data_IF_765253875425
#
_entry.id   IF_765253875425
#
_cell.length_a   1.000
_cell.length_b   1.000
_cell.length_c   1.000
_cell.angle_alpha   90.00
_cell.angle_beta   90.00
_cell.angle_gamma   90.00
#
_symmetry.space_group_name_H-M   'P 1'
#
loop_
_entity.id
_entity.type
_entity.pdbx_description
1 polymer ?
#
# COMPACT_ATOMS: atom_id res chain seq x y z
N UNK A 1 69.14 2.90 46.36
CA UNK A 1 67.56 2.59 47.09
C UNK A 1 67.35 3.86 46.42
N UNK A 2 66.27 4.25 45.46
CA UNK A 2 65.04 4.77 44.93
C UNK A 2 64.18 4.28 44.29
N UNK A 3 63.34 3.70 45.17
CA UNK A 3 61.84 3.53 44.76
C UNK A 3 60.85 4.54 43.40
N UNK A 4 60.87 3.80 42.60
CA UNK A 4 59.86 4.85 41.64
C UNK A 4 58.78 4.07 41.67
N UNK A 5 57.85 5.37 42.16
CA UNK A 5 56.80 4.92 42.47
C UNK A 5 55.91 5.12 41.43
N UNK A 6 54.99 4.21 40.23
CA UNK A 6 54.29 4.53 39.20
C UNK A 6 53.16 4.38 39.54
N UNK A 7 52.26 5.74 38.90
CA UNK A 7 51.02 5.87 39.26
C UNK A 7 49.94 5.50 38.29
N UNK A 8 49.25 4.71 38.34
CA UNK A 8 48.12 4.14 37.39
C UNK A 8 46.88 5.28 37.05
N UNK A 9 46.59 5.65 36.16
CA UNK A 9 45.32 6.30 35.75
C UNK A 9 44.45 5.08 35.52
N UNK A 10 43.69 5.34 36.88
CA UNK A 10 42.07 4.18 36.55
C UNK A 10 40.75 5.26 35.79
N UNK A 11 40.78 4.62 34.51
CA UNK A 11 40.12 5.33 33.58
C UNK A 11 38.42 4.67 33.75
N UNK A 12 37.69 5.47 34.38
CA UNK A 12 35.88 5.33 34.03
C UNK A 12 35.46 5.22 33.04
N UNK A 13 35.23 3.93 32.74
CA UNK A 13 34.27 3.67 31.56
C UNK A 13 32.64 3.97 31.93
N UNK A 14 32.58 5.39 31.35
CA UNK A 14 30.99 5.80 31.48
C UNK A 14 30.05 4.66 30.55
N UNK A 15 29.81 3.76 30.95
CA UNK A 15 28.51 3.04 30.21
C UNK A 15 27.40 3.87 30.27
N UNK A 16 27.21 4.22 28.35
CA UNK A 16 26.07 4.86 27.93
C UNK A 16 25.29 4.12 27.56
N UNK A 17 24.05 3.58 28.36
CA UNK A 17 23.34 2.78 27.91
C UNK A 17 22.09 3.71 26.70
N UNK A 18 22.12 3.55 25.93
CA UNK A 18 21.53 4.14 25.14
C UNK A 18 19.31 2.76 25.13
N UNK A 19 18.85 3.91 25.73
CA UNK A 19 17.09 3.42 25.68
C UNK A 19 17.35 3.63 24.46
N UNK A 20 16.89 2.39 23.53
CA UNK A 20 15.78 2.03 21.96
C UNK A 20 14.81 3.58 22.59
N UNK A 21 15.08 4.19 21.25
CA UNK A 21 13.38 5.17 21.12
C UNK A 21 12.22 4.36 21.26
N UNK A 22 11.25 5.20 21.82
CA UNK A 22 9.86 3.91 21.67
C UNK A 22 9.81 4.46 19.81
N UNK A 23 9.32 3.18 19.53
CA UNK A 23 8.73 3.08 18.03
C UNK A 23 7.44 3.59 17.82
N UNK A 24 7.55 4.76 16.98
CA UNK A 24 6.28 5.65 16.74
C UNK A 24 5.06 4.83 16.31
N UNK A 25 4.32 4.44 16.92
CA UNK A 25 3.31 3.87 16.47
C UNK A 25 2.21 5.48 15.66
N UNK A 26 1.76 4.58 14.41
CA UNK A 26 1.37 5.39 13.71
C UNK A 26 -0.22 5.71 14.20
N UNK A 27 0.07 6.64 14.86
CA UNK A 27 -1.28 7.11 15.37
C UNK A 27 -2.25 8.20 14.95
N UNK A 28 -1.58 9.11 14.38
CA UNK A 28 -1.80 10.40 13.46
C UNK A 28 -1.58 10.81 11.64
N UNK A 29 -0.95 9.61 11.56
CA UNK A 29 -0.98 9.97 10.10
C UNK A 29 -2.12 9.31 9.25
N UNK A 30 -2.99 9.93 8.68
CA UNK A 30 -4.09 10.14 7.39
C UNK A 30 -3.95 8.70 6.84
N UNK A 31 -4.69 7.83 6.94
CA UNK A 31 -4.84 6.69 5.80
C UNK A 31 -4.59 7.02 4.79
N UNK A 32 -3.27 6.22 3.97
CA UNK A 32 -3.68 6.52 2.30
C UNK A 32 -4.85 6.27 1.56
N UNK A 33 -5.54 6.38 0.83
CA UNK A 33 -6.16 6.01 -0.18
C UNK A 33 -6.70 4.57 -0.13
N UNK A 34 -7.49 4.16 -0.01
CA UNK A 34 -7.90 2.24 -0.54
C UNK A 34 -7.56 2.22 -2.18
N UNK A 35 -8.03 1.20 -2.61
CA UNK A 35 -8.06 0.70 -3.90
C UNK A 35 -9.77 1.34 -4.45
N UNK A 36 -10.53 1.21 -5.54
CA UNK A 36 -11.31 1.82 -6.03
C UNK A 36 -12.25 -0.04 -5.97
N UNK A 37 -11.18 -0.60 -6.62
CA UNK A 37 -11.74 -1.67 -7.10
C UNK A 37 -11.29 -2.85 -7.50
N UNK A 38 -10.26 -3.46 -6.61
CA UNK A 38 -9.39 -4.87 -7.34
C UNK A 38 -9.83 -5.96 -8.38
N UNK A 39 -9.74 -5.84 -10.15
CA UNK A 39 -10.32 -7.08 -10.51
C UNK A 39 -8.77 -7.77 -10.53
N UNK A 40 -9.39 -9.38 -10.19
CA UNK A 40 -8.51 -10.61 -10.82
C UNK A 40 -8.65 -10.64 -11.78
N UNK A 41 -7.92 -11.26 -12.71
CA UNK A 41 -7.95 -11.84 -14.15
C UNK A 41 -7.30 -13.65 -13.98
N UNK A 42 -8.25 -14.14 -14.53
CA UNK A 42 -7.83 -15.43 -14.55
C UNK A 42 -7.42 -16.11 -13.36
N UNK A 43 -8.43 -15.55 -12.16
CA UNK A 43 -8.33 -16.26 -11.02
C UNK A 43 -9.11 -17.69 -10.58
N UNK A 44 -8.89 -18.20 -9.22
CA UNK A 44 -9.07 -19.60 -9.02
C UNK A 44 -9.98 -19.01 -7.81
N UNK A 45 -10.99 -20.21 -7.73
CA UNK A 45 -11.84 -19.80 -6.47
C UNK A 45 -11.11 -20.87 -5.55
N UNK A 46 -10.52 -21.04 -4.76
CA UNK A 46 -9.44 -21.73 -3.23
C UNK A 46 -9.25 -21.20 -2.11
N UNK A 47 -9.16 -22.06 -1.09
CA UNK A 47 -8.39 -21.64 -0.06
C UNK A 47 -6.99 -20.41 -0.37
N UNK A 48 -7.11 -19.64 0.23
CA UNK A 48 -6.04 -18.56 0.35
C UNK A 48 -4.43 -19.62 0.63
N UNK A 49 -3.85 -19.17 0.30
CA UNK A 49 -2.16 -19.77 0.97
C UNK A 49 -2.07 -19.69 1.99
N UNK A 50 -1.44 -20.88 2.46
CA UNK A 50 -0.70 -20.44 3.46
C UNK A 50 0.11 -19.04 4.14
N UNK A 51 0.72 -18.71 2.90
CA UNK A 51 1.75 -18.01 3.36
C UNK A 51 0.92 -16.30 2.98
N UNK A 52 -0.50 -16.18 2.94
CA UNK A 52 -1.45 -15.23 2.95
C UNK A 52 -2.18 -14.85 4.09
N UNK A 53 -2.67 -16.58 4.01
CA UNK A 53 -3.26 -16.43 5.82
C UNK A 53 -2.32 -15.88 6.83
N UNK A 54 -1.34 -16.79 6.68
CA UNK A 54 -0.24 -16.36 7.75
C UNK A 54 -0.04 -14.94 8.17
N UNK A 55 0.69 -14.39 6.80
CA UNK A 55 0.46 -12.55 6.65
C UNK A 55 -1.00 -12.01 7.22
N UNK A 56 -2.11 -12.13 6.45
CA UNK A 56 -3.19 -11.27 6.64
C UNK A 56 -3.42 -11.27 8.73
N UNK A 57 -3.73 -12.76 9.04
CA UNK A 57 -3.71 -12.65 10.39
C UNK A 57 -2.60 -12.41 11.59
N UNK A 58 -1.33 -12.15 11.16
CA UNK A 58 -0.65 -11.59 11.89
C UNK A 58 -0.08 -10.28 11.65
N UNK A 59 -0.97 -9.51 11.11
CA UNK A 59 -0.89 -8.21 10.88
C UNK A 59 -1.28 -7.36 12.09
N UNK A 60 -0.68 -6.04 12.89
CA UNK A 60 -1.26 -5.19 14.27
C UNK A 60 -2.69 -4.71 13.45
N UNK A 61 -3.13 -5.08 14.43
CA UNK A 61 -4.89 -4.72 14.34
C UNK A 61 -5.44 -3.44 13.98
N UNK A 62 -4.86 -2.81 14.84
CA UNK A 62 -5.07 -1.25 14.79
C UNK A 62 -4.24 -0.86 13.49
N UNK A 63 -3.80 -1.29 12.58
CA UNK A 63 -2.62 -0.74 11.10
C UNK A 63 -4.06 -1.11 10.12
N UNK A 64 -4.74 -2.70 10.05
CA UNK A 64 -5.60 -2.53 9.17
C UNK A 64 -7.69 -2.33 9.84
N UNK A 65 -7.22 -2.24 10.94
CA UNK A 65 -8.77 -1.72 11.48
C UNK A 65 -9.33 -3.28 11.54
N UNK A 66 -8.70 -4.35 11.77
CA UNK A 66 -9.89 -5.59 11.81
C UNK A 66 -9.22 -6.91 12.83
N UNK A 67 -10.30 -6.66 13.73
CA UNK A 67 -9.94 -8.15 14.40
C UNK A 67 -9.01 -9.35 13.59
N UNK A 68 -8.24 -10.23 14.70
CA UNK A 68 -7.93 -11.31 13.93
C UNK A 68 -8.94 -12.27 13.68
N UNK A 69 -10.09 -12.20 14.66
CA UNK A 69 -11.48 -12.85 14.43
C UNK A 69 -12.08 -12.17 13.15
N UNK A 70 -12.28 -10.99 12.92
CA UNK A 70 -12.99 -10.86 11.44
C UNK A 70 -12.18 -11.09 10.55
N UNK A 71 -10.88 -10.64 9.98
CA UNK A 71 -9.65 -11.86 9.22
C UNK A 71 -9.80 -12.94 9.26
N UNK A 72 -10.11 -13.79 10.25
CA UNK A 72 -10.26 -15.42 10.14
C UNK A 72 -11.52 -15.84 9.62
N UNK A 73 -12.71 -15.16 9.80
CA UNK A 73 -14.14 -14.59 9.03
C UNK A 73 -13.82 -14.55 7.53
N UNK A 74 -12.88 -13.91 7.14
CA UNK A 74 -12.74 -13.72 5.09
C UNK A 74 -11.55 -14.77 4.90
N UNK A 75 -10.93 -15.44 5.64
CA UNK A 75 -10.30 -16.30 5.25
C UNK A 75 -11.09 -18.13 5.44
N UNK A 76 -12.60 -17.85 5.83
CA UNK A 76 -13.30 -18.60 6.30
C UNK A 76 -14.04 -19.26 4.61
N UNK A 77 -13.30 -20.57 4.21
CA UNK A 77 -13.67 -21.12 2.80
C UNK A 77 -12.74 -20.58 1.29
N UNK A 78 -13.61 -20.15 0.69
CA UNK A 78 -12.37 -20.10 -0.57
C UNK A 78 -12.62 -18.34 -1.00
N UNK A 79 -11.25 -18.09 -1.62
CA UNK A 79 -11.21 -16.83 -1.92
C UNK A 79 -10.80 -16.66 -3.25
N UNK A 80 -10.51 -15.66 -4.32
CA UNK A 80 -10.28 -15.58 -5.45
C UNK A 80 -8.29 -15.30 -5.38
N UNK A 81 -7.80 -16.22 -6.05
CA UNK A 81 -6.50 -16.37 -5.85
C UNK A 81 -5.87 -16.18 -6.74
N UNK A 82 -5.18 -14.90 -7.87
CA UNK A 82 -4.45 -14.78 -9.02
C UNK A 82 -3.06 -15.13 -8.92
N UNK A 83 -2.20 -16.28 -9.30
CA UNK A 83 -0.97 -16.48 -9.02
C UNK A 83 -0.54 -15.67 -10.52
N UNK A 84 0.91 -15.57 -9.92
CA UNK A 84 1.57 -14.06 -11.01
C UNK A 84 3.05 -14.72 -10.76
N UNK A 85 3.62 -14.50 -12.06
CA UNK A 85 5.24 -14.67 -11.92
C UNK A 85 5.99 -14.19 -10.87
N UNK A 86 6.55 -14.12 -9.71
CA UNK A 86 7.79 -13.48 -9.36
C UNK A 86 8.90 -12.94 -9.48
N UNK A 87 9.57 -12.67 -9.05
CA UNK A 87 11.25 -11.78 -9.14
C UNK A 87 11.75 -13.64 -9.13
N UNK A 88 12.81 -14.30 -9.75
CA UNK A 88 13.40 -15.54 -10.52
C UNK A 88 12.23 -16.84 -10.28
N UNK A 89 12.41 -17.49 -9.96
CA UNK A 89 11.18 -18.85 -9.42
C UNK A 89 10.20 -18.62 -8.50
N UNK A 90 9.88 -17.52 -8.10
CA UNK A 90 9.21 -16.78 -7.02
C UNK A 90 7.74 -16.88 -7.30
N UNK A 91 7.32 -16.80 -6.43
CA UNK A 91 5.96 -16.56 -6.89
C UNK A 91 4.97 -15.76 -6.07
N UNK A 92 4.36 -14.78 -7.11
CA UNK A 92 3.44 -13.89 -6.30
C UNK A 92 1.99 -13.91 -6.43
N UNK A 93 1.16 -13.45 -5.40
CA UNK A 93 -0.06 -14.31 -5.18
C UNK A 93 -1.02 -12.39 -5.30
N UNK A 94 -2.34 -12.27 -6.30
CA UNK A 94 -3.05 -11.45 -6.20
C UNK A 94 -4.46 -11.93 -5.09
N UNK A 95 -4.74 -11.80 -4.13
CA UNK A 95 -5.52 -12.13 -3.43
C UNK A 95 -6.95 -11.20 -3.14
N UNK A 96 -8.41 -11.86 -2.99
CA UNK A 96 -9.15 -10.89 -2.33
C UNK A 96 -10.50 -11.86 -2.22
N UNK A 97 -11.49 -11.68 -0.82
CA UNK A 97 -12.13 -12.88 -0.67
C UNK A 97 -13.36 -12.59 -2.03
N UNK A 98 -14.15 -11.18 -1.87
CA UNK A 98 -14.46 -11.22 -2.99
C UNK A 98 -14.15 -10.33 -4.23
N UNK A 99 -15.04 -10.73 -5.63
CA UNK A 99 -14.81 -9.46 -6.48
C UNK A 99 -15.51 -8.62 -6.61
N UNK A 100 -14.64 -7.05 -6.93
CA UNK A 100 -15.49 -5.96 -7.40
C UNK A 100 -15.31 -4.81 -6.10
N UNK A 101 -15.75 -3.89 -5.51
CA UNK A 101 -16.02 -2.89 -4.81
C UNK A 101 -15.83 -3.31 -3.48
N UNK A 102 -17.10 -4.69 -3.06
CA UNK A 102 -17.58 -5.13 -1.91
C UNK A 102 -16.66 -6.34 -1.33
N UNK A 103 -15.16 -5.66 -1.62
CA UNK A 103 -14.25 -6.87 -0.82
C UNK A 103 -14.16 -6.31 0.85
N UNK A 104 -13.94 -8.15 1.46
CA UNK A 104 -13.37 -7.68 2.93
C UNK A 104 -11.66 -7.51 3.11
N UNK A 105 -11.20 -8.28 1.90
CA UNK A 105 -9.58 -7.79 2.03
C UNK A 105 -9.27 -8.20 0.67
N UNK A 106 -8.18 -7.15 0.47
CA UNK A 106 -7.13 -7.44 -0.71
C UNK A 106 -5.49 -7.38 -0.68
N UNK A 107 -4.96 -8.44 -1.28
CA UNK A 107 -3.76 -8.66 -0.75
C UNK A 107 -2.98 -9.02 -2.05
N UNK A 108 -2.01 -8.18 -2.35
CA UNK A 108 -0.78 -7.86 -3.70
C UNK A 108 0.45 -8.29 -3.30
N UNK A 109 0.80 -9.81 -2.99
CA UNK A 109 2.41 -10.08 -2.79
C UNK A 109 3.42 -9.72 -3.56
N UNK A 110 5.01 -9.92 -3.62
CA UNK A 110 5.86 -9.25 -4.43
C UNK A 110 7.06 -10.31 -3.26
N UNK A 111 7.42 -11.43 -4.27
CA UNK A 111 8.69 -12.15 -4.02
C UNK A 111 9.62 -11.37 -4.19
N UNK A 112 10.78 -11.43 -3.24
CA UNK A 112 12.22 -10.33 -3.20
C UNK A 112 13.11 -11.51 -4.00
N UNK A 113 14.42 -10.39 -4.21
CA UNK A 113 15.43 -10.61 -4.90
C UNK A 113 16.08 -12.10 -3.70
N UNK A 114 15.30 -12.07 -2.24
CA UNK A 114 16.10 -13.06 -1.62
C UNK A 114 14.68 -14.13 -1.39
N UNK A 115 14.68 -15.48 -1.44
CA UNK A 115 13.93 -15.96 -1.52
C UNK A 115 12.95 -16.00 0.11
N UNK A 116 13.41 -15.46 1.03
CA UNK A 116 12.46 -15.26 2.24
C UNK A 116 12.11 -13.90 2.78
N UNK A 117 12.31 -13.11 1.34
CA UNK A 117 11.61 -11.49 1.45
C UNK A 117 10.58 -11.85 0.87
N UNK A 118 9.29 -11.25 0.97
CA UNK A 118 8.63 -10.58 0.59
C UNK A 118 7.84 -9.62 0.87
N UNK A 119 7.92 -8.59 -0.40
CA UNK A 119 6.45 -7.12 -0.04
C UNK A 119 5.33 -7.53 -0.17
N UNK A 120 4.17 -6.81 0.83
CA UNK A 120 3.02 -6.82 0.67
C UNK A 120 2.38 -5.44 0.51
N UNK A 121 1.46 -5.75 -0.36
CA UNK A 121 0.22 -4.39 -0.13
C UNK A 121 -0.90 -4.80 0.29
N UNK A 122 -1.69 -4.72 1.04
CA UNK A 122 -2.75 -4.70 1.88
C UNK A 122 -3.83 -4.02 1.84
N UNK A 123 -5.20 -4.25 1.93
CA UNK A 123 -6.54 -3.38 2.62
C UNK A 123 -7.37 -4.56 2.63
N UNK A 124 -7.70 -4.02 3.74
CA UNK A 124 -8.73 -4.22 4.84
C UNK A 124 -10.03 -3.54 4.93
N UNK A 125 -11.16 -3.96 4.49
CA UNK A 125 -12.38 -3.26 4.57
C UNK A 125 -14.03 -3.81 4.67
N UNK A 126 -14.91 -3.39 4.98
CA UNK A 126 -16.08 -4.22 4.91
C UNK A 126 -17.09 -3.59 6.11
N UNK A 127 -17.61 -4.02 5.87
CA UNK A 127 -19.06 -3.65 7.09
C UNK A 127 -18.62 -3.25 8.48
N UNK A 128 -19.06 -2.36 8.82
CA UNK A 128 -18.95 -1.44 9.98
C UNK A 128 -19.94 -2.55 11.34
N UNK A 129 -21.18 -3.26 11.17
CA UNK A 129 -21.58 -4.44 11.55
C UNK A 129 -20.90 -5.13 11.73
N UNK A 130 -20.12 -6.08 11.37
CA UNK A 130 -18.73 -6.71 11.26
C UNK A 130 -17.77 -5.99 12.75
N UNK A 131 -17.23 -5.52 12.04
CA UNK A 131 -16.24 -4.73 12.60
C UNK A 131 -16.31 -4.53 14.15
N UNK A 132 -17.99 -4.28 14.17
CA UNK A 132 -18.30 -3.96 16.03
C UNK A 132 -18.88 -5.60 16.25
N UNK A 133 -19.16 -6.12 15.62
CA UNK A 133 -19.57 -7.72 16.29
C UNK A 133 -18.17 -8.47 16.36
N UNK A 134 -17.06 -7.69 16.01
CA UNK A 134 -15.55 -8.60 16.60
C UNK A 134 -14.88 -7.74 17.27
N UNK A 135 -15.00 -6.57 17.86
CA UNK A 135 -14.34 -5.68 18.09
C UNK A 135 -14.57 -5.57 19.69
N UNK A 136 -13.18 -6.13 20.60
CA UNK A 136 -13.51 -5.90 21.63
C UNK A 136 -13.80 -4.33 22.60
N UNK A 137 -14.89 -4.11 22.92
CA UNK A 137 -14.97 -2.91 23.71
C UNK A 137 -14.05 -2.43 24.70
N UNK A 138 -13.76 -1.15 24.94
CA UNK A 138 -12.97 -0.54 25.49
C UNK A 138 -11.32 -0.83 25.42
N UNK A 139 -10.93 -0.82 24.32
CA UNK A 139 -9.71 -0.72 23.57
C UNK A 139 -9.88 -0.04 22.80
N UNK A 140 -8.31 0.62 22.54
CA UNK A 140 -7.85 1.31 21.47
C UNK A 140 -8.32 1.41 20.00
N UNK A 141 -8.79 -0.42 19.55
CA UNK A 141 -9.51 -0.37 17.97
C UNK A 141 -11.11 -0.44 17.88
N UNK A 142 -11.73 -0.33 19.15
CA UNK A 142 -13.22 0.12 19.80
C UNK A 142 -13.13 1.67 19.09
N UNK A 143 -12.23 2.41 19.82
CA UNK A 143 -12.50 4.07 19.40
C UNK A 143 -11.68 3.98 18.23
N UNK A 144 -11.36 3.70 17.09
CA UNK A 144 -10.65 3.44 16.32
C UNK A 144 -12.18 3.56 14.70
N UNK A 145 -12.54 2.06 15.19
CA UNK A 145 -13.51 1.71 15.05
C UNK A 145 -14.65 2.85 14.37
N UNK A 146 -15.05 2.83 16.29
CA UNK A 146 -15.96 3.82 16.50
C UNK A 146 -16.26 5.24 15.45
N UNK A 147 -14.68 6.14 15.45
CA UNK A 147 -14.68 6.95 14.58
C UNK A 147 -14.98 6.74 13.28
N UNK A 148 -14.44 5.48 12.42
CA UNK A 148 -14.31 5.27 11.31
C UNK A 148 -16.27 5.28 11.24
N UNK A 149 -16.39 4.96 11.97
CA UNK A 149 -18.16 4.05 11.62
C UNK A 149 -19.12 4.78 12.25
N UNK A 150 -18.78 6.33 12.65
CA UNK A 150 -19.49 7.02 12.57
C UNK A 150 -19.55 8.71 12.38
N UNK A 151 -18.77 8.67 11.26
CA UNK A 151 -19.11 9.72 10.07
C UNK A 151 -19.54 9.37 8.83
N UNK A 152 -20.11 10.24 8.26
CA UNK A 152 -21.35 10.66 7.36
C UNK A 152 -20.42 10.04 5.94
N UNK A 153 -20.63 9.01 5.63
CA UNK A 153 -20.79 8.53 4.04
C UNK A 153 -21.04 7.30 4.10
N UNK A 154 -20.99 6.45 3.32
CA UNK A 154 -21.88 5.24 2.78
C UNK A 154 -21.87 4.42 4.61
N UNK A 155 -22.85 4.45 5.31
CA UNK A 155 -23.01 4.85 6.59
C UNK A 155 -22.70 3.05 7.54
N UNK A 156 -22.46 2.44 6.62
CA UNK A 156 -21.78 1.11 7.20
C UNK A 156 -20.52 0.36 6.44
N UNK A 157 -19.30 0.90 6.14
CA UNK A 157 -18.39 0.51 5.64
C UNK A 157 -17.01 1.31 6.49
N UNK A 158 -16.26 -0.05 6.76
CA UNK A 158 -14.95 0.85 7.34
C UNK A 158 -13.93 0.50 6.65
N UNK A 159 -12.48 0.97 6.16
CA UNK A 159 -11.39 0.70 5.05
C UNK A 159 -10.25 0.74 6.11
N UNK A 160 -9.64 0.16 5.68
CA UNK A 160 -8.06 0.87 6.77
C UNK A 160 -7.26 1.67 5.99
N UNK A 161 -7.53 1.80 4.35
CA UNK A 161 -6.70 2.32 3.38
C UNK A 161 -5.52 1.24 2.87
N UNK A 162 -4.57 1.29 2.07
CA UNK A 162 -3.69 0.77 1.62
C UNK A 162 -2.65 0.96 2.55
N UNK A 163 -1.98 -0.13 2.99
CA UNK A 163 -1.17 -0.77 3.58
C UNK A 163 0.29 -1.31 3.11
N UNK A 164 1.60 -1.32 3.05
CA UNK A 164 2.84 -2.02 2.72
C UNK A 164 3.51 -2.32 3.86
N UNK A 165 3.74 -3.44 3.79
CA UNK A 165 4.36 -4.40 4.81
C UNK A 165 5.56 -5.14 3.79
N UNK A 166 6.64 -5.39 4.69
CA UNK A 166 7.98 -5.79 4.20
C UNK A 166 8.18 -7.36 5.48
N UNK A 167 7.92 -8.19 4.64
CA UNK A 167 8.01 -9.86 5.66
C UNK A 167 9.23 -10.29 5.33
N UNK A 168 10.25 -10.82 6.44
CA UNK A 168 11.53 -11.47 6.27
C UNK A 168 10.81 -13.38 6.89
N UNK A 169 11.43 -14.26 6.26
CA UNK A 169 10.66 -15.24 6.83
C UNK A 169 11.16 -15.46 8.46
N UNK A 170 9.88 -15.73 9.81
CA UNK A 170 10.49 -16.03 10.85
C UNK A 170 10.09 -14.48 11.65
N UNK A 171 10.24 -13.26 10.92
CA UNK A 171 10.17 -11.98 11.78
C UNK A 171 8.62 -11.45 11.50
N UNK A 172 8.35 -10.90 12.52
CA UNK A 172 7.14 -9.87 12.58
C UNK A 172 6.89 -8.77 11.18
N UNK A 173 5.91 -8.57 10.41
CA UNK A 173 5.82 -7.77 9.51
C UNK A 173 6.04 -6.52 10.20
N UNK A 174 7.48 -5.83 8.77
CA UNK A 174 7.60 -4.39 9.10
C UNK A 174 6.71 -3.45 8.57
N UNK A 175 6.04 -2.91 9.09
CA UNK A 175 5.14 -1.51 8.55
C UNK A 175 6.09 -0.90 7.81
N UNK A 176 5.82 -0.66 6.43
CA UNK A 176 6.31 0.19 5.62
C UNK A 176 5.74 1.23 4.45
N UNK A 177 4.13 1.41 5.23
CA UNK A 177 3.51 2.38 4.45
C UNK A 177 3.41 3.41 4.01
N UNK A 178 4.34 4.35 4.66
CA UNK A 178 5.08 5.86 4.16
C UNK A 178 5.81 5.44 3.07
N UNK A 179 6.62 4.57 2.81
CA UNK A 179 7.47 4.35 1.73
C UNK A 179 6.63 4.45 0.69
N UNK A 180 5.56 4.07 0.66
CA UNK A 180 4.30 3.86 -0.61
C UNK A 180 3.52 5.15 -0.66
N UNK A 181 3.51 6.19 0.13
CA UNK A 181 2.91 7.36 0.08
C UNK A 181 3.08 8.13 -1.30
N UNK A 182 1.97 8.94 -1.87
CA UNK A 182 2.52 9.90 -2.79
C UNK A 182 3.03 10.58 -2.71
N UNK A 183 3.32 11.45 -3.93
CA UNK A 183 4.34 12.70 -3.89
C UNK A 183 3.91 14.10 -3.45
N UNK A 184 4.01 14.62 -2.00
CA UNK A 184 3.35 15.42 -1.57
C UNK A 184 3.15 16.85 -2.48
N UNK A 185 4.23 16.76 -3.47
CA UNK A 185 4.27 18.00 -4.22
C UNK A 185 2.66 18.22 -4.93
N UNK A 186 1.66 16.64 -5.28
CA UNK A 186 0.74 16.67 -5.69
C UNK A 186 -0.65 16.23 -5.00
N UNK A 187 -0.19 15.69 -3.67
CA UNK A 187 -0.80 15.12 -2.57
C UNK A 187 -0.86 16.17 -1.21
N UNK A 188 0.00 16.86 -1.37
CA UNK A 188 -0.73 17.78 0.08
C UNK A 188 -2.10 18.55 0.03
N UNK A 189 -2.01 17.96 1.33
CA UNK A 189 -3.77 19.00 1.77
C UNK A 189 -3.81 20.21 1.24
N UNK A 190 -2.91 21.20 1.23
CA UNK A 190 -3.27 22.75 0.12
C UNK A 190 -3.45 22.36 -1.34
N UNK A 191 -2.83 21.46 -1.91
CA UNK A 191 -2.63 20.88 -2.92
C UNK A 191 -4.21 20.22 -3.27
N UNK A 192 -4.43 19.48 -2.77
CA UNK A 192 -5.77 18.89 -2.50
C UNK A 192 -6.97 19.26 -2.56
N UNK A 193 -6.95 20.38 -1.64
CA UNK A 193 -8.19 21.48 -1.71
C UNK A 193 -7.86 22.30 -2.68
N UNK A 194 -7.08 22.90 -3.67
CA UNK A 194 -6.91 23.56 -4.69
C UNK A 194 -7.28 22.68 -5.73
N UNK A 195 -7.09 21.32 -5.82
CA UNK A 195 -7.69 20.65 -7.03
C UNK A 195 -9.20 20.15 -6.76
N UNK A 196 -9.66 19.89 -5.60
CA UNK A 196 -11.44 19.74 -5.32
C UNK A 196 -11.75 21.30 -5.38
N UNK A 197 -11.46 22.04 -5.84
CA UNK A 197 -12.26 23.69 -6.00
C UNK A 197 -12.45 23.87 -7.88
N UNK A 198 -11.49 22.83 -7.65
CA UNK A 198 -12.04 22.90 -9.46
C UNK A 198 -12.33 21.50 -9.76
N UNK A 199 -13.38 20.63 -9.33
CA UNK A 199 -13.94 19.32 -9.37
C UNK A 199 -13.19 17.93 -9.48
N UNK A 200 -11.78 18.16 -8.91
CA UNK A 200 -11.04 16.80 -9.09
C UNK A 200 -11.26 15.81 -8.28
N UNK A 201 -11.00 14.91 -7.95
CA UNK A 201 -11.15 13.83 -6.96
C UNK A 201 -10.03 14.25 -6.00
N UNK A 202 -10.06 13.35 -4.70
CA UNK A 202 -8.95 13.04 -4.23
C UNK A 202 -8.03 12.15 -5.10
N UNK A 203 -6.42 12.06 -4.12
CA UNK A 203 -5.25 10.94 -4.63
C UNK A 203 -6.20 9.61 -4.18
N UNK A 204 -5.39 8.72 -5.42
CA UNK A 204 -6.22 7.36 -5.72
C UNK A 204 -4.97 6.61 -6.19
N UNK A 205 -4.70 5.10 -6.02
CA UNK A 205 -3.88 4.00 -6.75
C UNK A 205 -4.45 3.63 -7.69
N UNK A 206 -3.87 4.11 -9.01
CA UNK A 206 -4.09 3.65 -10.47
C UNK A 206 -3.67 1.70 -10.24
N UNK A 207 -4.33 0.92 -9.80
CA UNK A 207 -4.07 -0.37 -9.55
C UNK A 207 -3.51 -1.21 -10.82
N UNK A 208 -4.27 -1.03 -11.82
CA UNK A 208 -4.82 -1.53 -13.35
C UNK A 208 -3.71 -2.54 -13.72
N UNK A 209 -2.42 -2.26 -13.23
CA UNK A 209 -1.25 -3.12 -13.41
C UNK A 209 -0.79 -3.62 -12.86
N UNK A 210 -1.11 -4.08 -11.31
CA UNK A 210 -0.61 -5.06 -10.13
C UNK A 210 -1.42 -6.02 -10.35
N UNK A 211 -2.48 -6.37 -11.20
CA UNK A 211 -2.62 -7.93 -11.97
C UNK A 211 -1.32 -8.30 -13.00
N UNK A 212 -0.42 -7.50 -13.22
CA UNK A 212 0.36 -8.34 -13.71
C UNK A 212 2.14 -8.08 -13.60
N UNK A 213 2.59 -6.51 -13.21
CA UNK A 213 3.37 -6.21 -12.67
C UNK A 213 3.78 -5.60 -11.74
N UNK A 214 4.81 -5.33 -10.71
CA UNK A 214 5.32 -5.31 -9.48
C UNK A 214 5.15 -3.35 -9.53
N UNK A 215 4.09 -2.79 -10.00
CA UNK A 215 4.11 -1.53 -9.69
C UNK A 215 2.57 -0.94 -9.69
N UNK A 216 2.42 0.34 -9.39
CA UNK A 216 0.97 0.98 -9.22
C UNK A 216 1.75 2.63 -9.52
N UNK A 217 0.49 3.16 -9.89
CA UNK A 217 0.74 4.93 -10.13
C UNK A 217 -0.29 5.34 -9.05
N UNK A 218 -0.13 6.47 -8.24
CA UNK A 218 -0.52 7.42 -8.03
C UNK A 218 -1.00 8.55 -8.20
N UNK A 219 -2.73 9.07 -8.68
CA UNK A 219 -3.25 9.77 -9.32
C UNK A 219 -3.78 10.82 -9.20
N UNK A 220 -4.35 11.57 -9.04
CA UNK A 220 -5.61 12.96 -9.18
C UNK A 220 -6.18 12.74 -10.80
N UNK A 221 -7.84 12.89 -10.88
CA UNK A 221 -8.20 12.85 -11.75
C UNK A 221 -9.02 14.18 -11.66
N UNK A 222 -9.40 15.08 -13.05
CA UNK A 222 -9.48 16.38 -13.23
C UNK A 222 -11.19 16.03 -13.57
N UNK A 223 -11.75 16.93 -13.23
CA UNK A 223 -13.43 17.07 -14.42
C UNK A 223 -12.83 17.19 -15.20
N UNK A 224 -13.70 16.04 -16.78
CA UNK A 224 -13.16 16.33 -17.86
C UNK A 224 -13.71 17.74 -18.80
N UNK A 225 -14.89 18.24 -17.95
CA UNK A 225 -15.96 19.56 -18.78
C UNK A 225 -15.32 20.95 -18.12
N UNK A 226 -13.74 20.66 -16.97
CA UNK A 226 -13.12 22.15 -16.80
C UNK A 226 -11.80 21.63 -17.39
N UNK A 227 -12.04 22.88 -18.34
CA UNK A 227 -10.58 23.30 -18.81
C UNK A 227 -9.17 23.99 -18.74
N UNK A 228 -9.69 24.72 -17.91
CA UNK A 228 -8.91 25.69 -17.42
C UNK A 228 -8.10 25.21 -15.79
N UNK A 229 -7.10 24.39 -16.13
CA UNK A 229 -5.79 24.09 -15.54
C UNK A 229 -4.79 24.98 -15.42
N UNK A 230 -4.24 25.30 -14.24
CA UNK A 230 -2.88 25.63 -13.64
C UNK A 230 -1.84 25.22 -14.24
N UNK A 231 -0.76 25.07 -15.11
CA UNK A 231 0.48 24.58 -15.82
C UNK A 231 1.19 23.62 -14.31
N UNK A 232 1.26 23.62 -13.17
CA UNK A 232 2.17 23.49 -12.62
C UNK A 232 1.36 22.35 -11.76
N UNK A 233 1.14 21.23 -12.06
CA UNK A 233 1.49 20.06 -11.44
C UNK A 233 2.01 18.88 -13.00
N UNK A 234 2.87 18.09 -12.15
CA UNK A 234 3.43 16.57 -13.52
C UNK A 234 1.92 16.05 -14.35
N UNK A 235 1.22 16.85 -14.94
CA UNK A 235 0.30 16.32 -16.02
C UNK A 235 0.50 15.58 -16.94
N UNK A 236 -0.68 14.34 -17.12
CA UNK A 236 -0.79 13.41 -18.28
C UNK A 236 -2.09 13.42 -18.70
N UNK A 237 -2.37 12.50 -20.22
CA UNK A 237 -3.59 12.38 -20.63
C UNK A 237 -4.36 13.24 -20.74
N UNK A 238 -3.58 14.44 -21.33
CA UNK A 238 -4.32 15.87 -22.17
C UNK A 238 -4.47 16.51 -21.04
N UNK A 239 -4.25 16.38 -19.39
CA UNK A 239 -4.40 17.32 -19.11
C UNK A 239 -5.82 16.86 -17.54
N UNK A 240 -6.43 15.54 -18.08
CA UNK A 240 -7.05 15.11 -17.28
C UNK A 240 -6.78 14.50 -16.25
N UNK A 241 -5.29 14.28 -15.62
CA UNK A 241 -4.80 13.38 -14.58
C UNK A 241 -3.39 14.13 -13.98
N UNK A 242 -3.34 14.05 -12.33
CA UNK A 242 -1.89 14.98 -12.14
C UNK A 242 -1.28 13.70 -11.73
N UNK A 243 0.17 13.55 -11.84
CA UNK A 243 0.70 12.35 -11.81
C UNK A 243 1.43 12.35 -9.99
N UNK A 244 1.18 11.46 -9.15
CA UNK A 244 1.96 11.51 -7.98
C UNK A 244 2.90 10.46 -7.56
N UNK A 245 3.72 10.06 -8.27
CA UNK A 245 4.54 9.47 -8.50
C UNK A 245 4.04 7.91 -8.73
N UNK A 246 4.84 6.65 -9.06
CA UNK A 246 4.84 5.73 -9.44
C UNK A 246 5.48 4.81 -8.14
N UNK A 247 4.80 4.14 -7.14
CA UNK A 247 5.53 2.97 -6.28
C UNK A 247 5.85 1.38 -7.37
N UNK A 248 6.93 1.02 -7.14
CA UNK A 248 7.87 0.36 -7.53
C UNK A 248 8.34 -1.41 -6.10
N UNK A 249 7.87 -2.22 -6.37
CA UNK A 249 8.72 -3.07 -5.70
C UNK A 249 9.95 -3.58 -6.27
N UNK A 250 11.35 -3.29 -5.97
CA UNK A 250 12.62 -3.35 -6.46
C UNK A 250 12.87 -4.62 -6.11
N UNK A 251 12.38 -5.60 -5.58
CA UNK A 251 12.90 -6.62 -5.24
C UNK A 251 13.47 -6.62 -3.70
N UNK A 252 13.61 -5.58 -3.05
CA UNK A 252 13.77 -5.11 -1.30
C UNK A 252 13.25 -4.38 -0.60
N UNK A 253 12.48 -3.45 -1.29
CA UNK A 253 11.69 -2.37 -0.99
C UNK A 253 11.20 -1.52 -2.10
N UNK A 254 9.23 -1.50 -1.76
CA UNK A 254 8.67 -0.40 -2.28
C UNK A 254 9.35 0.96 -2.29
N UNK A 255 9.51 1.56 -3.73
CA UNK A 255 10.53 2.10 -3.96
C UNK A 255 9.40 3.82 -4.62
N UNK A 256 9.45 4.55 -4.08
CA UNK A 256 9.00 5.94 -5.24
C UNK A 256 9.64 6.23 -6.61
N UNK A 257 8.92 6.56 -7.42
CA UNK A 257 9.76 6.92 -8.49
C UNK A 257 8.58 7.94 -9.61
N UNK A 258 9.36 8.69 -10.11
CA UNK A 258 8.80 9.69 -11.08
C UNK A 258 8.04 9.26 -12.09
N UNK A 259 8.89 8.62 -12.66
CA UNK A 259 9.43 7.70 -13.75
C UNK A 259 9.46 6.35 -14.14
N UNK A 260 8.92 5.78 -15.06
CA UNK A 260 8.93 3.76 -15.01
C UNK A 260 9.00 3.41 -16.13
N UNK A 261 10.28 2.27 -16.68
CA UNK A 261 10.52 1.92 -18.04
C UNK A 261 9.11 1.04 -18.48
N UNK A 262 8.53 1.11 -19.49
CA UNK A 262 7.41 0.56 -20.41
C UNK A 262 7.02 -0.87 -19.88
N UNK A 263 8.03 -1.98 -19.82
CA UNK A 263 8.56 -3.01 -19.06
C UNK A 263 7.72 -2.89 -17.87
N UNK A 264 7.48 -2.39 -17.30
CA UNK A 264 6.86 -1.89 -15.84
C UNK A 264 5.74 -1.42 -16.24
N UNK A 265 5.18 -0.50 -17.19
CA UNK A 265 3.76 -0.09 -17.55
C UNK A 265 3.56 -0.02 -18.73
N UNK A 266 3.08 -1.60 -18.98
CA UNK A 266 2.80 -2.34 -20.54
C UNK A 266 1.34 -1.72 -20.90
N UNK A 267 1.23 -1.63 -21.75
CA UNK A 267 0.10 -0.85 -22.67
C UNK A 267 -0.97 -1.75 -22.40
N UNK A 268 -2.36 -1.86 -22.19
CA UNK A 268 -3.61 -2.71 -22.20
C UNK A 268 -4.04 -2.23 -24.15
N UNK A 269 -4.58 -3.55 -24.60
CA UNK A 269 -5.88 -3.30 -24.95
C UNK A 269 -6.78 -4.36 -24.39
N UNK A 270 -8.06 -4.29 -24.60
CA UNK A 270 -9.34 -5.06 -24.12
C UNK A 270 -8.39 -6.93 -24.26
N UNK A 271 -8.10 -7.65 -23.43
CA UNK A 271 -7.39 -8.50 -23.43
C UNK A 271 -6.48 -9.49 -24.29
N UNK A 272 -5.92 -8.39 -24.96
CA UNK A 272 -4.69 -8.86 -25.63
C UNK A 272 -3.27 -8.10 -25.10
N UNK A 273 -1.47 -8.20 -24.89
CA UNK A 273 -0.99 -7.12 -24.90
C UNK A 273 -0.25 -7.05 -26.16
N UNK A 274 -1.16 -5.68 -26.53
CA UNK A 274 -0.75 -4.98 -28.04
C UNK A 274 0.36 -4.39 -27.65
N UNK A 275 1.26 -4.15 -28.78
CA UNK A 275 2.14 -3.17 -28.83
C UNK A 275 1.33 -1.62 -28.72
N UNK A 276 2.26 -0.65 -27.77
CA UNK A 276 1.64 0.75 -27.49
C UNK A 276 1.54 1.36 -29.11
N UNK A 277 0.77 1.97 -29.12
CA UNK A 277 0.83 2.87 -30.18
C UNK A 277 2.17 3.45 -30.14
N UNK A 278 3.11 3.65 -31.48
CA UNK A 278 4.20 4.13 -31.21
C UNK A 278 4.16 5.87 -30.86
N UNK A 279 5.12 5.88 -30.27
CA UNK A 279 5.59 7.23 -29.20
C UNK A 279 4.98 8.39 -29.59
N UNK A 280 3.46 8.53 -29.35
CA UNK A 280 2.83 10.02 -29.73
C UNK A 280 3.58 11.23 -28.86
N UNK A 281 3.35 12.44 -29.57
CA UNK A 281 3.83 13.46 -28.57
C UNK A 281 2.67 13.90 -27.59
N UNK A 282 1.83 12.84 -27.68
CA UNK A 282 0.87 12.63 -26.14
C UNK A 282 0.96 11.81 -25.74
N UNK A 283 2.32 10.86 -25.85
CA UNK A 283 2.29 9.58 -24.64
C UNK A 283 2.21 9.72 -23.34
N UNK A 284 2.21 9.25 -22.25
CA UNK A 284 2.46 9.33 -21.08
C UNK A 284 3.76 9.44 -20.56
N UNK A 285 3.92 10.86 -20.34
CA UNK A 285 5.42 11.63 -19.96
C UNK A 285 6.39 10.74 -19.12
N UNK A 286 5.95 10.64 -18.33
CA UNK A 286 6.36 9.13 -17.20
C UNK A 286 6.70 7.72 -17.19
N UNK A 287 6.29 7.24 -18.69
CA UNK A 287 6.56 5.86 -19.01
C UNK A 287 7.78 5.91 -20.18
N UNK A 288 8.58 5.49 -20.01
CA UNK A 288 10.11 5.74 -20.70
C UNK A 288 10.52 4.07 -21.54
N UNK A 289 10.94 4.27 -22.47
CA UNK A 289 10.65 2.93 -23.96
C UNK A 289 12.64 2.50 -23.23
#
# INVERSE_FOLDING_TARGET
MRIHSLLLPLLLLASCTSVPAPIAHATDTESLPGLAGPRLWKSKYIPATEAISRFLLSLPTQDVLASPALRQRYLQGKVLVQELPGQGDGRDYLVVDKNGSWYGFWIRSFHGARPELTGYLVQVRGLCADLKATTPTGTPLAAAAERQCSTAGPPWEFDSGMRAYRVIEGQPPEDVTASIAPDPAVSSKAMLEQYASVGASGVFADEHNLDQVPVFRWVVEFDPEQTSMSPDPPIFNGGHNAHAGFIVWNGERFERRTTVPRALWPCRAAGHPVECPPRSPNGDPFVTD
#
